data_IF_536318399133
#
_entry.id   IF_536318399133
#
_cell.length_a   1.000
_cell.length_b   1.000
_cell.length_c   1.000
_cell.angle_alpha   90.00
_cell.angle_beta   90.00
_cell.angle_gamma   90.00
#
_symmetry.space_group_name_H-M   'P 1'
#
loop_
_entity.id
_entity.type
_entity.pdbx_description
1 polymer ?
#
# COMPACT_ATOMS: atom_id res chain seq x y z
N UNK A 1 19.60 -9.86 -5.05
CA UNK A 1 19.02 -10.82 -5.67
C UNK A 1 17.66 -11.12 -5.60
N UNK A 2 16.65 -10.34 -4.32
CA UNK A 2 15.57 -10.50 -4.08
C UNK A 2 14.96 -9.25 -5.05
N UNK A 3 15.60 -8.39 -5.18
CA UNK A 3 15.11 -7.45 -6.16
C UNK A 3 14.73 -7.98 -7.82
N UNK A 4 15.78 -8.42 -7.97
CA UNK A 4 15.64 -9.23 -9.48
C UNK A 4 14.22 -10.36 -8.91
N UNK A 5 13.83 -11.22 -8.77
CA UNK A 5 12.77 -11.87 -8.11
C UNK A 5 11.52 -10.98 -7.98
N UNK A 6 11.64 -9.96 -7.09
CA UNK A 6 10.57 -8.77 -7.73
C UNK A 6 10.48 -8.31 -8.79
N UNK A 7 11.36 -7.79 -9.31
CA UNK A 7 10.74 -7.58 -10.68
C UNK A 7 10.29 -9.20 -11.64
N UNK A 8 10.96 -10.00 -11.70
CA UNK A 8 10.29 -11.30 -12.38
C UNK A 8 8.61 -11.95 -12.31
N UNK A 9 8.14 -11.15 -11.54
CA UNK A 9 6.76 -11.52 -10.76
C UNK A 9 6.69 -12.73 -9.77
N UNK A 10 7.93 -13.66 -9.41
CA UNK A 10 8.33 -14.41 -8.65
C UNK A 10 8.30 -14.16 -7.64
N UNK A 11 6.95 -14.15 -6.86
CA UNK A 11 7.26 -13.59 -5.20
C UNK A 11 7.05 -14.61 -4.46
N UNK A 12 6.63 -15.50 -4.85
CA UNK A 12 6.89 -16.97 -4.10
C UNK A 12 8.69 -17.16 -3.80
N UNK A 13 9.45 -17.00 -4.88
CA UNK A 13 10.80 -17.05 -4.36
C UNK A 13 11.57 -16.16 -3.50
N UNK A 14 11.20 -14.94 -3.31
CA UNK A 14 11.62 -13.44 -2.91
C UNK A 14 11.31 -14.20 -1.27
N UNK A 15 9.67 -14.19 -1.31
CA UNK A 15 9.95 -14.95 0.33
C UNK A 15 10.33 -16.18 0.97
N UNK A 16 11.24 -16.95 0.01
CA UNK A 16 11.26 -18.38 0.54
C UNK A 16 12.93 -17.74 0.53
N UNK A 17 13.86 -16.76 -0.08
CA UNK A 17 15.06 -16.12 0.07
C UNK A 17 15.08 -15.18 1.07
N UNK A 18 13.77 -14.28 1.55
CA UNK A 18 13.75 -14.07 2.99
C UNK A 18 13.65 -14.70 3.98
N UNK A 19 13.03 -15.80 4.06
CA UNK A 19 13.00 -16.65 5.21
C UNK A 19 14.53 -17.24 5.71
N UNK A 20 15.22 -17.77 4.37
CA UNK A 20 16.60 -17.78 4.44
C UNK A 20 16.96 -16.66 5.24
N UNK A 21 17.07 -15.35 4.71
CA UNK A 21 17.35 -14.10 5.50
C UNK A 21 17.53 -14.36 6.54
N UNK A 22 16.32 -14.36 7.44
CA UNK A 22 15.92 -14.67 8.49
C UNK A 22 16.71 -15.80 9.20
N UNK A 23 17.51 -16.56 8.89
CA UNK A 23 17.62 -17.83 9.74
C UNK A 23 19.28 -17.32 9.99
N UNK A 24 19.52 -18.06 10.92
CA UNK A 24 20.78 -17.83 11.83
C UNK A 24 22.32 -17.67 10.84
N UNK A 25 22.09 -18.29 9.79
CA UNK A 25 23.41 -18.44 9.29
C UNK A 25 23.83 -17.40 8.37
N UNK A 26 22.69 -16.33 8.03
CA UNK A 26 23.38 -15.44 6.86
C UNK A 26 23.58 -14.18 7.73
N UNK A 27 24.52 -13.87 6.96
CA UNK A 27 25.67 -12.49 8.11
C UNK A 27 24.18 -11.14 7.63
N UNK A 28 23.98 -11.01 5.95
CA UNK A 28 22.99 -9.91 5.28
C UNK A 28 21.83 -10.21 6.00
N UNK A 29 21.16 -9.07 7.02
CA UNK A 29 20.05 -8.44 7.08
C UNK A 29 19.24 -7.58 6.30
N UNK A 30 18.03 -8.29 5.90
CA UNK A 30 17.07 -7.10 4.90
C UNK A 30 17.56 -5.89 5.38
N UNK A 31 17.72 -4.74 4.06
CA UNK A 31 17.66 -3.62 4.16
C UNK A 31 16.55 -3.08 3.93
N UNK A 32 16.21 -1.78 4.03
CA UNK A 32 14.93 -0.73 3.83
C UNK A 32 14.60 -1.06 2.45
N UNK A 33 15.41 -1.27 1.61
CA UNK A 33 15.56 -1.20 -0.01
C UNK A 33 14.53 -2.62 -0.37
N UNK A 34 15.23 -3.75 0.34
CA UNK A 34 14.98 -5.05 0.37
C UNK A 34 13.93 -5.13 0.63
N UNK A 35 12.88 -4.46 1.61
CA UNK A 35 11.86 -4.60 2.23
C UNK A 35 10.72 -4.39 1.99
N UNK A 36 11.03 -3.11 1.05
CA UNK A 36 10.13 -2.18 0.37
C UNK A 36 9.91 -2.88 -0.85
N UNK A 37 11.08 -3.42 -1.87
CA UNK A 37 10.91 -4.12 -2.96
C UNK A 37 10.19 -5.20 -2.91
N UNK A 38 10.00 -5.98 -1.43
CA UNK A 38 9.16 -7.31 -1.20
C UNK A 38 7.96 -6.86 -0.78
N UNK A 39 7.57 -5.81 -0.39
CA UNK A 39 6.19 -5.07 -0.55
C UNK A 39 5.66 -4.85 -1.94
N UNK A 40 6.45 -4.36 -2.75
CA UNK A 40 5.84 -4.37 -4.06
C UNK A 40 5.43 -5.63 -4.39
N UNK A 41 6.12 -6.02 -4.41
CA UNK A 41 5.86 -7.77 -5.66
C UNK A 41 4.47 -7.98 -4.42
N UNK A 42 4.35 -7.89 -3.33
CA UNK A 42 3.16 -8.39 -2.65
C UNK A 42 2.22 -8.04 -2.80
N UNK A 43 2.01 -6.44 -2.90
CA UNK A 43 1.01 -5.96 -3.63
C UNK A 43 0.83 -5.98 -4.87
N UNK A 44 1.83 -5.87 -6.03
CA UNK A 44 1.66 -6.72 -6.86
C UNK A 44 0.89 -7.71 -7.17
N UNK A 45 1.10 -9.09 -6.81
CA UNK A 45 0.70 -10.24 -6.26
C UNK A 45 -0.46 -10.77 -5.63
N UNK A 46 -0.64 -9.47 -4.85
CA UNK A 46 -1.92 -10.31 -3.84
C UNK A 46 -1.30 -10.85 -2.58
N UNK A 47 -0.42 -10.66 -2.58
CA UNK A 47 0.21 -12.04 -1.22
C UNK A 47 0.50 -11.46 -0.05
N UNK A 48 -1.22 -11.77 0.97
CA UNK A 48 -1.48 -10.46 1.84
C UNK A 48 -0.22 -11.86 3.19
N UNK A 49 -0.43 -13.02 3.17
CA UNK A 49 0.28 -13.42 3.82
C UNK A 49 1.78 -13.27 3.88
N UNK A 50 2.13 -12.62 2.59
CA UNK A 50 4.28 -12.80 2.64
C UNK A 50 3.94 -11.47 2.67
N UNK A 51 3.21 -10.26 2.53
CA UNK A 51 3.62 -8.92 3.02
C UNK A 51 3.14 -8.29 4.84
N UNK A 52 2.10 -10.03 5.02
CA UNK A 52 2.08 -9.73 6.93
C UNK A 52 3.35 -10.29 7.65
N UNK A 53 4.05 -11.07 6.88
CA UNK A 53 5.37 -11.76 7.47
C UNK A 53 6.34 -10.88 7.60
N UNK A 54 6.48 -9.91 6.19
CA UNK A 54 7.56 -8.79 6.60
C UNK A 54 7.05 -7.43 7.21
N UNK A 55 5.91 -7.40 7.69
CA UNK A 55 5.20 -5.92 8.53
C UNK A 55 5.64 -6.55 9.86
N UNK A 56 5.33 -8.00 9.94
CA UNK A 56 5.90 -8.57 11.72
C UNK A 56 7.44 -8.91 11.85
N UNK A 57 8.27 -8.71 10.69
CA UNK A 57 9.39 -8.81 11.09
C UNK A 57 9.82 -6.83 11.26
N UNK A 58 8.99 -5.97 10.81
CA UNK A 58 9.85 -4.74 10.31
C UNK A 58 9.08 -4.66 12.29
N UNK A 59 8.24 -4.99 13.00
CA UNK A 59 7.62 -4.38 14.03
C UNK A 59 9.07 -5.42 15.17
N UNK A 60 9.17 -7.09 14.73
CA UNK A 60 10.22 -7.41 16.02
C UNK A 60 11.58 -7.16 15.80
N UNK A 61 11.78 -6.58 14.22
CA UNK A 61 13.28 -6.16 14.28
C UNK A 61 13.40 -4.56 15.18
N UNK A 62 12.73 -3.81 15.19
CA UNK A 62 12.80 -2.64 15.72
C UNK A 62 13.15 -1.50 14.88
N UNK A 63 12.87 -1.97 13.67
CA UNK A 63 13.30 -1.18 12.49
C UNK A 63 12.17 0.35 12.60
N UNK A 64 12.86 1.29 12.91
CA UNK A 64 12.33 3.09 12.72
C UNK A 64 11.28 2.88 12.21
N UNK A 65 10.25 2.07 11.46
CA UNK A 65 8.89 2.41 10.57
C UNK A 65 8.66 4.00 10.90
N UNK A 66 8.67 4.25 11.70
CA UNK A 66 8.27 5.84 12.07
C UNK A 66 8.91 6.87 11.28
N UNK A 67 9.91 6.64 11.56
CA UNK A 67 10.97 7.50 10.89
C UNK A 67 11.31 7.55 9.37
N UNK A 68 11.08 5.89 8.66
CA UNK A 68 10.89 5.95 6.87
C UNK A 68 9.74 6.41 6.52
N UNK A 69 9.46 6.92 5.49
CA UNK A 69 7.88 7.46 5.36
C UNK A 69 8.28 6.76 4.13
N UNK A 70 9.41 5.93 3.20
CA UNK A 70 9.03 5.01 2.18
C UNK A 70 8.32 3.27 2.65
N UNK A 71 8.92 3.26 3.60
CA UNK A 71 8.93 1.58 4.02
C UNK A 71 7.34 1.53 4.33
N UNK A 72 6.89 2.80 5.31
CA UNK A 72 5.18 2.90 5.60
C UNK A 72 4.28 3.05 4.50
N UNK A 73 4.61 4.11 3.75
CA UNK A 73 3.93 4.41 2.66
C UNK A 73 3.56 3.06 1.65
N UNK A 74 4.68 2.12 1.50
CA UNK A 74 4.83 1.19 0.72
C UNK A 74 3.96 -0.12 1.83
N UNK A 75 4.27 -0.16 3.05
CA UNK A 75 2.75 -0.97 3.98
C UNK A 75 1.40 -0.53 3.31
N UNK A 76 1.23 0.95 3.56
CA UNK A 76 -0.02 1.00 3.13
C UNK A 76 -0.42 1.00 1.60
N UNK A 77 -0.16 1.14 0.77
CA UNK A 77 -0.16 0.80 -0.86
C UNK A 77 -0.23 -0.81 -0.73
N UNK A 78 0.65 -1.73 -0.19
CA UNK A 78 0.52 -3.07 -0.05
C UNK A 78 -0.80 -3.66 0.68
N UNK A 79 -1.07 -2.95 1.71
CA UNK A 79 -2.62 -3.53 2.62
C UNK A 79 -3.78 -2.98 1.21
N UNK A 80 -3.75 -1.43 1.10
CA UNK A 80 -4.64 -0.83 0.11
C UNK A 80 -5.08 -2.19 -0.84
N UNK A 81 -3.97 -2.67 -1.36
CA UNK A 81 -3.88 -3.41 -2.61
C UNK A 81 -4.17 -5.01 -2.76
N UNK A 82 -3.95 -5.52 -1.70
CA UNK A 82 -4.58 -6.89 -1.00
C UNK A 82 -5.99 -6.52 -0.35
N UNK A 83 -6.71 -5.49 -0.53
CA UNK A 83 -8.10 -5.51 -0.14
C UNK A 83 -8.46 -5.17 1.30
N UNK A 84 -7.27 -4.93 2.35
CA UNK A 84 -7.26 -4.87 3.72
C UNK A 84 -6.89 -3.64 4.18
N UNK A 85 -8.38 -2.89 4.27
CA UNK A 85 -7.68 -1.73 4.58
C UNK A 85 -8.07 -1.29 5.94
N UNK A 86 -8.28 -2.01 6.82
CA UNK A 86 -7.79 -2.23 7.89
C UNK A 86 -6.58 -2.29 8.28
N UNK A 87 -5.92 -2.56 8.41
CA UNK A 87 -4.37 -3.00 7.93
C UNK A 87 -4.04 -2.05 7.25
N UNK A 88 -4.19 -1.24 6.18
CA UNK A 88 -3.67 -0.22 5.39
C UNK A 88 -3.70 1.52 6.42
N UNK A 89 -5.34 1.39 7.09
CA UNK A 89 -5.10 2.45 8.30
C UNK A 89 -4.87 2.35 9.27
N UNK A 90 -4.52 1.18 9.82
CA UNK A 90 -3.22 1.04 11.25
C UNK A 90 -1.86 1.49 10.51
N UNK A 91 -1.47 1.11 9.58
CA UNK A 91 -0.19 1.29 8.87
C UNK A 91 -0.09 2.70 8.67
N UNK A 92 -1.21 3.16 8.66
CA UNK A 92 -0.93 5.09 8.20
C UNK A 92 -0.83 6.00 8.97
N UNK A 93 -1.48 4.94 10.18
CA UNK A 93 -1.91 6.17 11.66
C UNK A 93 -0.23 5.83 12.60
N UNK A 94 0.38 5.07 11.91
CA UNK A 94 1.63 4.40 12.40
C UNK A 94 2.95 5.59 11.78
N UNK A 95 2.66 6.15 10.82
CA UNK A 95 3.14 6.91 10.31
C UNK A 95 3.34 8.81 11.00
N UNK A 96 4.67 9.10 11.46
CA UNK A 96 4.75 10.22 11.66
C UNK A 96 4.54 11.26 10.64
N UNK A 97 5.71 11.16 9.85
CA UNK A 97 5.81 12.27 8.54
C UNK A 97 4.95 11.60 7.33
N UNK A 98 3.93 11.47 6.95
CA UNK A 98 3.00 10.71 5.84
C UNK A 98 2.96 12.00 4.88
N UNK A 99 3.73 10.95 3.54
CA UNK A 99 3.93 11.25 2.26
C UNK A 99 2.37 11.44 1.07
N UNK A 100 2.87 11.81 0.16
CA UNK A 100 1.46 12.13 -0.69
C UNK A 100 1.32 10.66 -1.39
N UNK A 101 2.57 9.74 -1.28
CA UNK A 101 2.14 8.62 -1.89
C UNK A 101 1.23 7.54 -0.64
N UNK A 102 1.44 8.11 0.69
CA UNK A 102 0.57 7.51 1.77
C UNK A 102 -0.30 7.80 1.93
N UNK A 103 -1.14 8.74 1.64
CA UNK A 103 -2.65 9.34 1.84
C UNK A 103 -3.75 9.32 0.35
N UNK A 104 -2.64 9.27 -0.64
CA UNK A 104 -3.19 9.09 -1.67
C UNK A 104 -3.92 7.40 -1.94
N UNK A 105 -2.28 6.63 -1.63
CA UNK A 105 -2.78 5.14 -1.45
C UNK A 105 -4.04 4.57 -0.85
N UNK A 106 -4.61 5.51 0.41
CA UNK A 106 -5.45 5.33 1.60
C UNK A 106 -6.48 5.65 0.76
N UNK A 107 -6.70 6.96 0.02
CA UNK A 107 -7.75 7.75 0.01
C UNK A 107 -8.71 6.85 -1.20
N UNK A 108 -7.46 6.34 -2.10
CA UNK A 108 -8.25 5.76 -3.02
C UNK A 108 -8.19 4.63 -2.42
N UNK A 109 -7.94 3.63 -1.65
CA UNK A 109 -8.01 2.38 -1.28
C UNK A 109 -9.79 2.25 -0.44
N UNK A 110 -10.11 3.49 0.22
CA UNK A 110 -11.76 3.75 0.51
C UNK A 110 -12.11 3.99 -0.47
N UNK A 111 -11.82 4.65 -1.13
CA UNK A 111 -12.56 4.91 -2.47
C UNK A 111 -13.09 3.74 -3.33
N UNK A 112 -12.20 2.93 -3.60
CA UNK A 112 -12.02 1.34 -4.73
C UNK A 112 -13.49 0.78 -3.78
N UNK A 113 -13.32 0.22 -2.39
CA UNK A 113 -14.54 -0.35 -1.91
C UNK A 113 -15.78 0.43 -1.61
N UNK A 114 -15.80 1.62 -1.81
CA UNK A 114 -16.95 2.66 -2.26
C UNK A 114 -17.55 3.47 -0.68
N UNK A 115 -16.07 3.45 0.19
CA UNK A 115 -16.67 4.34 1.69
C UNK A 115 -16.05 5.55 1.02
N UNK A 116 -16.83 6.14 0.17
CA UNK A 116 -16.54 8.00 0.26
C UNK A 116 -16.81 8.64 0.88
N UNK A 117 -17.52 8.27 2.35
CA UNK A 117 -17.32 9.51 3.55
C UNK A 117 -16.05 9.20 4.06
N UNK A 118 -15.61 8.30 4.48
CA UNK A 118 -13.55 7.66 5.20
C UNK A 118 -12.95 8.43 3.75
N UNK A 119 -12.73 8.52 2.62
CA UNK A 119 -12.31 8.83 1.27
C UNK A 119 -12.08 10.23 1.48
N UNK A 120 -13.55 10.87 1.67
CA UNK A 120 -13.39 12.56 1.53
C UNK A 120 -13.27 12.66 2.61
N UNK A 121 -13.18 12.49 4.11
CA UNK A 121 -12.72 12.69 5.66
C UNK A 121 -11.27 12.81 5.32
N UNK A 122 -10.64 11.72 4.93
CA UNK A 122 -8.72 11.66 4.31
C UNK A 122 -8.94 13.25 3.14
N UNK A 123 -8.98 13.29 2.38
CA UNK A 123 -9.19 14.40 1.46
C UNK A 123 -9.13 15.63 2.33
N UNK A 124 -10.20 15.59 2.78
CA UNK A 124 -10.63 17.15 3.48
C UNK A 124 -9.46 17.35 4.86
N UNK A 125 -8.60 16.31 5.50
CA UNK A 125 -7.56 16.51 6.52
C UNK A 125 -6.22 16.41 5.44
N UNK A 126 -6.09 16.02 4.65
CA UNK A 126 -4.87 16.27 3.52
C UNK A 126 -5.09 17.65 3.21
N UNK A 127 -6.12 18.50 2.64
CA UNK A 127 -6.16 19.93 2.43
C UNK A 127 -6.02 20.93 3.42
N UNK A 128 -6.53 20.25 4.83
CA UNK A 128 -6.20 21.37 5.79
C UNK A 128 -4.90 21.21 6.54
N UNK A 129 -4.14 19.75 5.93
CA UNK A 129 -2.39 20.05 6.38
C UNK A 129 -1.33 20.53 5.67
N UNK A 130 -1.76 20.43 4.40
CA UNK A 130 -1.53 21.00 3.47
C UNK A 130 -1.65 22.15 1.99
N UNK A 131 -1.85 23.15 3.09
CA UNK A 131 -2.22 24.37 2.18
C UNK A 131 -1.61 24.74 1.20
N UNK A 132 -0.43 24.31 0.31
CA UNK A 132 -0.11 24.28 -0.90
C UNK A 132 -0.19 22.23 -1.55
N UNK A 133 -1.16 22.05 -1.25
CA UNK A 133 -1.37 20.84 -2.33
C UNK A 133 -1.66 20.76 -3.59
N UNK A 134 -0.18 20.88 -4.58
CA UNK A 134 -0.49 21.04 -5.66
C UNK A 134 -1.13 20.15 -6.37
N UNK A 135 -1.90 21.25 -7.54
CA UNK A 135 -3.21 20.51 -8.76
C UNK A 135 -3.22 19.62 -9.22
N UNK A 136 -2.01 19.81 -9.05
CA UNK A 136 -2.06 17.34 -10.00
C UNK A 136 -2.40 16.97 -9.35
N UNK A 137 -2.13 16.74 -7.88
CA UNK A 137 -2.39 15.38 -7.20
C UNK A 137 -3.91 15.62 -6.99
N UNK A 138 -4.33 17.01 -6.71
CA UNK A 138 -6.02 17.26 -6.69
C UNK A 138 -6.68 16.52 -7.56
N UNK A 139 -6.04 16.89 -9.03
CA UNK A 139 -6.42 16.11 -10.12
C UNK A 139 -6.29 14.63 -10.27
N UNK A 140 -5.11 13.87 -9.70
CA UNK A 140 -4.88 12.59 -9.81
C UNK A 140 -5.95 11.95 -8.54
N UNK A 141 -5.77 12.67 -7.95
CA UNK A 141 -7.43 11.97 -6.68
C UNK A 141 -8.62 12.03 -7.58
N UNK A 142 -9.13 13.38 -8.20
CA UNK A 142 -10.13 13.61 -8.87
C UNK A 142 -10.17 12.07 -9.65
N UNK A 143 -9.60 12.01 -10.86
CA UNK A 143 -9.74 11.38 -11.81
C UNK A 143 -9.95 9.71 -11.24
N UNK A 144 -9.55 9.62 -10.22
CA UNK A 144 -9.10 8.23 -9.96
C UNK A 144 -10.66 7.59 -8.86
N UNK A 145 -10.96 9.19 -8.67
CA UNK A 145 -12.62 9.27 -7.95
C UNK A 145 -13.80 9.07 -9.13
N UNK A 146 -13.31 9.35 -10.12
CA UNK A 146 -14.09 9.95 -11.65
C UNK A 146 -14.34 7.98 -12.13
N UNK A 147 -13.06 7.96 -12.26
CA UNK A 147 -12.77 6.25 -12.85
C UNK A 147 -13.47 5.16 -12.14
N UNK A 148 -13.81 5.47 -10.63
CA UNK A 148 -14.40 4.85 -10.11
C UNK A 148 -15.69 4.89 -10.10
N UNK A 149 -16.29 5.85 -10.24
CA UNK A 149 -17.95 6.02 -10.34
C UNK A 149 -18.43 5.63 -11.87
N UNK A 150 -17.46 5.84 -13.20
CA UNK A 150 -17.36 4.92 -13.88
C UNK A 150 -17.66 3.76 -13.74
N UNK A 151 -16.53 3.25 -13.25
CA UNK A 151 -16.56 1.59 -13.27
C UNK A 151 -17.82 0.83 -12.17
N UNK A 152 -18.36 2.35 -11.27
CA UNK A 152 -19.20 1.56 -10.38
C UNK A 152 -20.76 1.61 -11.75
N UNK A 153 -21.07 2.44 -12.36
CA UNK A 153 -21.65 2.79 -13.42
C UNK A 153 -21.96 1.44 -14.25
N UNK A 154 -20.67 0.93 -14.78
CA UNK A 154 -20.43 0.02 -16.00
C UNK A 154 -21.21 -1.01 -14.90
N UNK A 155 -20.63 -1.71 -13.69
CA UNK A 155 -21.14 -2.89 -13.19
C UNK A 155 -22.32 -2.83 -13.20
N UNK A 156 -22.91 -1.54 -12.29
CA UNK A 156 -24.48 -1.59 -12.28
C UNK A 156 -25.52 -1.64 -14.01
N UNK A 157 -24.68 -1.36 -15.13
CA UNK A 157 -25.11 -1.61 -16.12
C UNK A 157 -25.30 -3.35 -16.80
N UNK A 158 -24.13 -3.81 -15.83
CA UNK A 158 -23.96 -4.99 -16.83
C UNK A 158 -24.85 -5.76 -15.91
N UNK A 159 -24.93 -5.69 -14.66
CA UNK A 159 -25.86 -6.63 -14.12
C UNK A 159 -27.11 -5.98 -14.13
N UNK A 160 -27.72 -5.34 -14.72
CA UNK A 160 -29.01 -4.93 -15.53
C UNK A 160 -28.97 -5.56 -17.09
N UNK A 161 -27.67 -5.45 -17.48
CA UNK A 161 -28.24 -6.33 -18.74
C UNK A 161 -28.06 -7.87 -19.07
N UNK A 162 -27.71 -8.43 -17.72
CA UNK A 162 -27.17 -9.54 -18.10
C UNK A 162 -29.06 -10.22 -16.93
N UNK A 163 -30.06 -9.41 -16.82
CA UNK A 163 -31.29 -10.26 -16.47
C UNK A 163 -32.46 -10.05 -17.80
#
# INVERSE_FOLDING_TARGET
MIAGYVNAGCGGRALATFRQMQGRQVRERPDEFTLTSMLKACSSSGMIHGGKQIHGFLIRSGFQCQSSATITGSLVDFYVKCGNLVGARKAFDQIKEKTMISWSSLILGYAQEGDFVEAMGLFRRLRELNSQIDNFVLSSIIGVFADFALLRQGKQMQALAVK
#
